data_IF_880405533497
#
_entry.id   IF_880405533497
#
_cell.length_a   1.000
_cell.length_b   1.000
_cell.length_c   1.000
_cell.angle_alpha   90.00
_cell.angle_beta   90.00
_cell.angle_gamma   90.00
#
_symmetry.space_group_name_H-M   'P 1'
#
loop_
_entity.id
_entity.type
_entity.pdbx_description
1 polymer ?
#
# COMPACT_ATOMS: atom_id res chain seq x y z
N UNK A 1 -23.96 -21.47 -12.20
CA UNK A 1 -24.22 -23.02 -11.67
C UNK A 1 -23.20 -23.05 -10.14
N UNK A 2 -24.61 -23.19 -9.26
CA UNK A 2 -25.49 -22.84 -8.76
C UNK A 2 -26.26 -21.94 -7.82
N UNK A 3 -26.76 -21.47 -7.35
CA UNK A 3 -27.87 -21.14 -6.43
C UNK A 3 -28.75 -21.64 -5.51
N UNK A 4 -28.62 -21.68 -4.20
CA UNK A 4 -29.57 -22.22 -3.17
C UNK A 4 -30.45 -21.06 -2.24
N UNK A 5 -31.48 -20.76 -2.73
CA UNK A 5 -32.66 -20.53 -2.46
C UNK A 5 -33.51 -21.27 -1.74
N UNK A 6 -33.77 -20.78 -0.08
CA UNK A 6 -35.25 -21.90 0.47
C UNK A 6 -36.33 -21.19 0.30
N UNK A 7 -37.30 -21.63 0.00
CA UNK A 7 -38.89 -21.16 -0.07
C UNK A 7 -39.55 -21.99 0.87
N UNK A 8 -40.65 -22.18 1.65
CA UNK A 8 -41.79 -22.13 2.13
C UNK A 8 -42.81 -21.56 3.46
N UNK A 9 -43.46 -21.40 3.14
CA UNK A 9 -45.15 -21.96 3.07
C UNK A 9 -45.92 -21.12 3.02
N UNK A 10 -47.17 -20.93 2.57
CA UNK A 10 -48.31 -20.38 2.21
C UNK A 10 -49.49 -21.37 2.73
N UNK A 11 -50.18 -21.16 3.92
CA UNK A 11 -51.80 -21.52 4.16
C UNK A 11 -52.55 -20.81 4.09
N UNK A 12 -53.56 -20.95 3.55
CA UNK A 12 -54.93 -20.18 2.92
C UNK A 12 -56.14 -20.25 3.63
N UNK A 13 -56.98 -19.52 4.47
CA UNK A 13 -58.14 -19.34 4.64
C UNK A 13 -58.99 -19.36 6.41
N UNK A 14 -59.75 -18.40 6.94
CA UNK A 14 -60.97 -18.02 5.82
C UNK A 14 -61.45 -16.97 6.45
N UNK A 15 -62.46 -16.12 5.98
CA UNK A 15 -63.01 -14.69 6.17
C UNK A 15 -64.37 -15.18 7.64
N UNK A 16 -64.70 -14.32 8.50
CA UNK A 16 -65.63 -13.74 9.27
C UNK A 16 -66.00 -12.47 9.31
N UNK A 17 -66.64 -11.76 9.11
CA UNK A 17 -67.13 -10.33 8.93
C UNK A 17 -67.22 -9.73 10.42
N UNK A 18 -67.83 -8.58 10.72
CA UNK A 18 -67.26 -7.04 11.28
C UNK A 18 -67.92 -7.40 13.17
N UNK A 19 -67.03 -6.84 13.82
CA UNK A 19 -67.33 -5.95 14.82
C UNK A 19 -66.66 -4.60 14.73
N UNK A 20 -67.49 -3.61 14.84
CA UNK A 20 -66.95 -2.87 14.73
C UNK A 20 -66.49 -2.03 16.62
N UNK A 21 -65.23 -2.06 16.46
CA UNK A 21 -64.88 -1.12 17.28
C UNK A 21 -64.64 -0.17 17.04
N UNK A 22 -65.36 1.29 17.81
CA UNK A 22 -64.61 2.75 17.92
C UNK A 22 -63.07 2.94 18.05
N UNK A 23 -61.84 2.79 17.77
CA UNK A 23 -60.93 3.24 17.99
C UNK A 23 -60.69 4.43 18.04
N UNK A 24 -60.35 5.23 19.24
CA UNK A 24 -59.80 6.76 20.02
C UNK A 24 -58.60 6.53 19.36
N UNK A 25 -58.76 7.24 18.28
CA UNK A 25 -57.20 7.72 17.13
C UNK A 25 -56.52 8.88 18.19
N UNK A 26 -55.78 8.37 19.40
CA UNK A 26 -54.41 9.36 19.81
C UNK A 26 -53.72 9.31 18.74
N UNK A 27 -53.51 10.29 18.16
CA UNK A 27 -52.20 10.46 17.43
C UNK A 27 -50.84 9.86 18.20
N UNK A 28 -50.30 9.20 18.39
CA UNK A 28 -48.80 9.29 18.42
C UNK A 28 -48.14 10.83 18.36
N UNK A 29 -47.47 11.17 18.83
CA UNK A 29 -46.53 12.15 18.26
C UNK A 29 -45.30 11.60 17.03
N UNK A 30 -44.96 11.64 16.29
CA UNK A 30 -44.37 11.13 14.99
C UNK A 30 -43.08 11.39 15.91
N UNK A 31 -42.32 10.35 15.49
CA UNK A 31 -40.99 10.09 16.03
C UNK A 31 -40.43 11.51 15.47
N UNK A 32 -39.21 11.91 16.50
CA UNK A 32 -38.65 13.02 16.12
C UNK A 32 -37.61 12.80 14.78
N UNK A 33 -37.47 13.10 14.17
CA UNK A 33 -36.39 13.06 12.67
C UNK A 33 -34.67 12.91 13.10
N UNK A 34 -34.42 11.55 13.98
CA UNK A 34 -33.13 11.82 14.39
C UNK A 34 -31.91 12.26 13.32
N UNK A 35 -31.77 13.71 13.98
CA UNK A 35 -30.55 14.08 13.14
C UNK A 35 -29.49 12.92 12.56
N UNK A 36 -29.33 12.71 11.66
CA UNK A 36 -27.88 12.08 11.21
C UNK A 36 -26.85 12.42 11.54
N UNK A 37 -26.17 11.85 12.89
CA UNK A 37 -25.05 11.87 13.54
C UNK A 37 -23.80 11.87 12.67
N UNK A 38 -23.67 13.12 11.80
CA UNK A 38 -22.14 13.12 11.27
C UNK A 38 -21.18 12.27 11.62
N UNK A 39 -20.80 11.62 10.24
CA UNK A 39 -19.80 10.31 10.84
C UNK A 39 -18.60 11.24 11.63
N UNK A 40 -17.94 10.30 12.89
CA UNK A 40 -16.42 11.08 13.04
C UNK A 40 -15.87 11.73 11.83
N UNK A 41 -14.85 13.04 12.21
CA UNK A 41 -14.19 13.37 11.49
C UNK A 41 -12.80 12.28 11.01
N UNK A 42 -12.16 12.13 10.10
CA UNK A 42 -11.52 11.42 10.05
C UNK A 42 -10.04 11.35 10.71
N UNK A 43 -9.61 10.13 11.05
CA UNK A 43 -8.10 9.87 11.58
C UNK A 43 -6.97 10.83 11.03
N UNK A 44 -6.37 11.46 11.69
CA UNK A 44 -5.23 12.70 11.27
C UNK A 44 -3.79 12.00 12.12
N UNK A 45 -3.03 12.08 10.78
CA UNK A 45 -1.80 12.34 11.21
C UNK A 45 -1.07 13.11 12.18
N UNK A 46 -0.81 12.30 13.66
CA UNK A 46 0.32 13.26 14.27
C UNK A 46 1.46 13.92 14.01
N UNK A 47 1.93 15.16 14.59
CA UNK A 47 2.91 15.50 13.32
C UNK A 47 2.94 16.12 12.19
N UNK A 48 1.80 16.19 11.60
CA UNK A 48 1.54 16.76 9.82
C UNK A 48 0.43 17.85 10.15
N UNK A 49 0.07 18.35 11.75
CA UNK A 49 -0.84 19.51 12.34
C UNK A 49 -0.71 20.71 11.40
N UNK A 50 0.67 21.04 10.69
CA UNK A 50 1.22 22.45 10.07
C UNK A 50 0.29 22.26 8.89
N UNK A 51 -0.40 21.34 8.49
CA UNK A 51 -1.28 21.38 7.29
C UNK A 51 -2.38 21.52 7.59
N UNK A 52 -3.06 22.45 7.10
CA UNK A 52 -4.98 22.66 7.12
C UNK A 52 -5.64 22.19 5.88
N UNK A 53 -5.80 21.11 5.50
CA UNK A 53 -6.04 20.56 4.54
C UNK A 53 -8.44 20.41 4.50
N UNK A 54 -8.90 20.65 3.22
CA UNK A 54 -10.13 20.62 3.16
C UNK A 54 -10.24 19.37 2.51
N UNK A 55 -10.88 18.41 3.24
CA UNK A 55 -11.20 16.49 2.48
C UNK A 55 -12.20 17.20 1.34
N UNK A 56 -12.86 17.85 0.58
CA UNK A 56 -13.36 18.23 -0.30
C UNK A 56 -12.91 18.98 -1.74
N UNK A 57 -11.71 18.89 -1.11
CA UNK A 57 -10.27 19.66 -1.88
C UNK A 57 -9.58 18.51 -2.56
N UNK A 58 -9.90 16.95 -2.02
CA UNK A 58 -8.99 16.01 -2.11
C UNK A 58 -9.08 15.63 -3.85
N UNK A 59 -7.57 16.07 -4.59
CA UNK A 59 -7.40 15.30 -6.04
C UNK A 59 -5.89 14.21 -5.76
N UNK A 60 -6.26 13.30 -6.47
CA UNK A 60 -4.99 12.49 -6.91
C UNK A 60 -3.70 13.37 -6.71
N UNK A 61 -3.04 13.00 -5.80
CA UNK A 61 -1.13 13.53 -5.44
C UNK A 61 -0.44 13.52 -6.94
N UNK A 62 -0.11 11.89 -6.73
CA UNK A 62 0.72 11.29 -7.48
C UNK A 62 -0.33 10.73 -9.01
N UNK A 63 1.04 11.37 -10.16
CA UNK A 63 0.19 10.94 -11.74
C UNK A 63 1.20 9.95 -12.00
N UNK A 64 1.20 8.98 -13.05
CA UNK A 64 0.85 8.17 -13.80
C UNK A 64 0.89 8.76 -15.05
N UNK A 65 1.51 8.52 -16.05
CA UNK A 65 1.98 8.76 -17.35
C UNK A 65 0.31 8.08 -18.14
N UNK A 66 -0.45 8.83 -18.54
CA UNK A 66 -1.60 8.51 -18.93
C UNK A 66 -1.68 7.34 -20.48
N UNK A 67 -2.29 6.75 -20.06
CA UNK A 67 -2.44 5.18 -20.38
C UNK A 67 -1.84 4.00 -19.55
N UNK A 68 -2.72 4.36 -18.40
CA UNK A 68 -3.56 3.15 -17.72
C UNK A 68 -4.68 2.64 -17.91
N UNK A 69 -5.56 3.20 -18.65
CA UNK A 69 -6.99 2.79 -19.45
C UNK A 69 -6.75 1.50 -19.29
N UNK A 70 -8.17 0.61 -19.11
CA UNK A 70 -8.24 -0.97 -19.88
C UNK A 70 -7.61 -0.96 -21.18
N UNK A 71 -6.82 -1.96 -20.91
CA UNK A 71 -5.78 -2.41 -22.21
C UNK A 71 -4.27 -1.94 -22.76
N UNK A 72 -3.95 -0.80 -21.94
CA UNK A 72 -2.45 -0.07 -21.78
C UNK A 72 -1.48 -0.90 -20.81
N UNK A 73 -0.46 -0.40 -21.10
CA UNK A 73 0.92 -1.25 -20.88
C UNK A 73 0.96 -0.89 -19.04
N UNK A 74 0.37 -1.65 -17.90
CA UNK A 74 0.39 -2.06 -16.61
C UNK A 74 1.71 -1.29 -16.29
N UNK A 75 3.07 -1.24 -17.05
CA UNK A 75 4.27 -0.44 -16.65
C UNK A 75 4.45 0.65 -16.97
N UNK A 76 3.13 1.43 -17.32
CA UNK A 76 3.34 3.12 -17.24
C UNK A 76 2.55 3.21 -16.41
N UNK A 77 2.20 2.40 -15.11
CA UNK A 77 1.48 2.56 -13.99
C UNK A 77 2.97 2.43 -12.86
N UNK A 78 3.76 2.28 -13.35
CA UNK A 78 5.07 2.42 -11.99
C UNK A 78 6.60 3.42 -12.20
N UNK A 79 5.78 5.09 -13.26
CA UNK A 79 6.47 5.59 -13.36
C UNK A 79 5.90 7.22 -12.79
N UNK A 80 6.67 8.12 -12.46
CA UNK A 80 6.06 9.11 -12.43
C UNK A 80 6.22 10.43 -13.50
N UNK A 81 4.68 10.89 -13.45
CA UNK A 81 4.57 11.34 -14.59
C UNK A 81 5.27 12.51 -14.47
N UNK A 82 5.76 13.38 -14.07
CA UNK A 82 6.93 14.27 -14.01
C UNK A 82 8.35 13.82 -14.59
N UNK A 83 8.86 12.78 -14.37
CA UNK A 83 10.27 12.62 -14.82
C UNK A 83 9.95 11.63 -15.65
N UNK A 84 8.79 11.01 -16.17
CA UNK A 84 8.98 10.43 -17.16
C UNK A 84 9.14 10.73 -18.53
N UNK A 85 10.45 10.23 -18.95
CA UNK A 85 10.79 10.44 -20.55
C UNK A 85 10.57 9.10 -21.47
N UNK A 86 9.83 8.29 -21.04
CA UNK A 86 9.83 7.12 -21.89
C UNK A 86 9.93 5.84 -21.10
N UNK A 87 9.67 4.83 -21.55
CA UNK A 87 9.90 3.31 -21.23
C UNK A 87 11.12 2.95 -21.03
N UNK A 88 11.71 2.74 -20.12
CA UNK A 88 12.96 2.21 -20.15
C UNK A 88 12.81 0.51 -19.89
N UNK A 89 14.31 -0.32 -20.79
CA UNK A 89 14.33 -1.48 -21.00
C UNK A 89 14.76 -2.15 -19.76
N UNK A 90 14.17 -3.53 -19.75
CA UNK A 90 14.06 -4.56 -18.66
C UNK A 90 15.60 -4.37 -18.35
N UNK A 91 16.68 -4.07 -18.48
CA UNK A 91 17.59 -4.09 -18.63
C UNK A 91 18.10 -3.33 -17.39
N UNK A 92 17.79 -1.92 -17.96
CA UNK A 92 17.53 -0.49 -17.36
C UNK A 92 16.91 -0.52 -16.40
N UNK A 93 15.83 -1.15 -16.46
CA UNK A 93 15.37 -1.16 -14.87
C UNK A 93 15.35 -2.11 -14.26
N UNK A 94 16.08 -3.04 -14.38
CA UNK A 94 16.96 -4.11 -13.27
C UNK A 94 18.21 -3.10 -12.83
N UNK A 95 19.04 -2.63 -13.92
CA UNK A 95 20.06 -1.55 -12.68
C UNK A 95 18.97 -0.22 -12.44
N UNK A 96 17.92 0.35 -12.48
CA UNK A 96 17.78 1.33 -11.96
C UNK A 96 17.13 0.96 -10.80
N UNK A 97 16.41 -0.38 -10.13
CA UNK A 97 15.55 -0.60 -9.38
C UNK A 97 16.79 -1.04 -8.54
N UNK A 98 17.62 -1.90 -8.52
CA UNK A 98 18.02 -2.38 -7.29
C UNK A 98 19.34 -1.37 -6.65
N UNK A 99 19.74 -0.47 -7.94
CA UNK A 99 20.43 1.05 -7.24
C UNK A 99 19.28 2.09 -6.52
N UNK A 100 18.55 2.14 -6.74
CA UNK A 100 17.02 2.77 -6.12
C UNK A 100 17.00 2.25 -4.43
N UNK A 101 16.86 0.90 -4.72
CA UNK A 101 16.28 0.23 -3.60
C UNK A 101 17.80 0.26 -2.46
N UNK A 102 19.10 0.40 -2.87
CA UNK A 102 20.04 0.35 -2.51
C UNK A 102 20.22 1.88 -1.79
N UNK A 103 20.26 2.89 -2.59
CA UNK A 103 20.27 4.70 -1.93
C UNK A 103 18.79 4.57 -0.97
N UNK A 104 17.61 4.13 -1.35
CA UNK A 104 16.39 4.21 0.10
C UNK A 104 17.15 3.71 0.93
N UNK A 105 17.43 2.46 1.02
CA UNK A 105 17.99 1.97 2.18
C UNK A 105 18.83 2.39 2.57
N UNK A 106 19.47 2.87 2.29
CA UNK A 106 20.89 3.52 3.23
C UNK A 106 20.61 5.17 3.20
N UNK A 107 19.83 6.05 2.53
CA UNK A 107 18.94 7.01 3.28
C UNK A 107 18.86 6.84 4.34
N UNK A 108 17.16 5.78 4.52
CA UNK A 108 16.36 5.30 5.94
C UNK A 108 17.18 5.66 7.01
N UNK A 109 18.36 4.94 6.37
CA UNK A 109 19.26 4.05 7.69
C UNK A 109 20.30 5.11 8.28
N UNK A 110 20.67 6.24 7.29
CA UNK A 110 21.64 7.03 7.54
C UNK A 110 20.78 7.86 8.52
N UNK A 111 19.41 8.29 8.04
CA UNK A 111 18.56 9.15 8.83
C UNK A 111 17.64 8.91 9.74
N UNK A 112 18.17 7.65 10.17
CA UNK A 112 17.44 6.98 11.51
C UNK A 112 16.05 7.00 11.13
N UNK A 113 15.97 6.64 10.35
CA UNK A 113 13.88 6.54 9.49
C UNK A 113 14.24 4.71 9.54
N UNK A 114 12.90 4.07 11.06
CA UNK A 114 12.86 2.88 10.01
C UNK A 114 11.92 2.77 8.76
N UNK A 115 11.93 1.79 8.43
CA UNK A 115 11.91 1.42 7.15
C UNK A 115 11.84 -0.72 7.02
N UNK A 116 10.73 -1.12 6.39
CA UNK A 116 10.91 -2.38 6.30
C UNK A 116 10.07 -2.48 4.54
N UNK A 117 10.74 -3.81 3.76
CA UNK A 117 9.82 -3.77 2.73
C UNK A 117 8.62 -4.65 2.98
N UNK A 118 7.78 -4.40 1.82
CA UNK A 118 6.27 -4.78 2.04
C UNK A 118 6.12 -5.77 0.61
N UNK A 119 5.08 -6.54 0.56
CA UNK A 119 4.42 -6.68 -0.45
C UNK A 119 5.42 -7.79 -1.34
N UNK A 120 5.39 -7.41 -2.99
CA UNK A 120 6.04 -7.54 -3.77
C UNK A 120 7.33 -7.64 -3.46
N UNK A 121 8.24 -7.04 -3.21
CA UNK A 121 9.61 -6.93 -2.57
C UNK A 121 10.02 -7.86 -1.89
N UNK A 122 9.25 -7.63 -0.98
CA UNK A 122 9.11 -9.01 0.52
C UNK A 122 9.37 -10.11 -0.33
N UNK A 123 8.51 -10.30 -0.89
CA UNK A 123 7.76 -11.57 -2.29
C UNK A 123 9.67 -12.07 -2.84
N UNK A 124 10.19 -11.04 -3.32
CA UNK A 124 11.65 -10.93 -3.87
C UNK A 124 12.82 -11.71 -3.07
N UNK A 125 12.52 -10.85 -1.91
CA UNK A 125 13.20 -11.45 -0.67
C UNK A 125 13.64 -12.60 0.03
N UNK A 126 12.04 -12.95 -0.10
CA UNK A 126 11.74 -14.25 0.17
C UNK A 126 12.61 -15.53 -0.58
N UNK A 127 13.08 -15.27 -2.05
CA UNK A 127 13.63 -16.42 -2.95
C UNK A 127 15.15 -16.04 -2.46
N UNK A 128 15.68 -15.45 -2.74
CA UNK A 128 17.26 -14.79 -3.02
C UNK A 128 17.89 -13.36 -2.02
N UNK A 129 16.17 -12.68 -1.68
CA UNK A 129 17.40 -11.50 -1.29
C UNK A 129 17.21 -10.47 -2.28
N UNK A 130 17.04 -10.45 -3.46
CA UNK A 130 17.01 -10.06 -4.39
C UNK A 130 15.18 -9.55 -5.21
N UNK A 131 15.42 -8.44 -5.97
CA UNK A 131 13.74 -7.90 -6.78
C UNK A 131 14.04 -9.04 -7.63
N UNK A 132 12.48 -9.54 -7.71
CA UNK A 132 11.81 -10.16 -8.85
C UNK A 132 12.45 -9.91 -10.03
N UNK A 133 12.69 -11.15 -11.20
CA UNK A 133 13.25 -10.03 -12.27
C UNK A 133 12.21 -9.41 -13.36
N UNK A 134 10.74 -9.85 -13.11
CA UNK A 134 9.69 -9.43 -13.48
C UNK A 134 9.07 -8.40 -12.99
N UNK A 135 9.42 -7.84 -11.51
CA UNK A 135 8.15 -6.67 -10.87
C UNK A 135 9.13 -5.64 -11.25
N UNK A 136 8.07 -4.43 -11.46
CA UNK A 136 8.20 -2.94 -11.83
C UNK A 136 7.93 -2.21 -10.44
N UNK A 137 7.40 -3.07 -9.80
CA UNK A 137 7.40 -2.08 -8.23
C UNK A 137 8.53 -2.48 -7.05
N UNK A 138 8.76 -1.11 -6.28
CA UNK A 138 9.13 -1.69 -4.98
C UNK A 138 8.29 -1.17 -3.84
N UNK A 139 8.07 -1.95 -3.26
CA UNK A 139 7.18 -1.54 -2.11
C UNK A 139 7.80 -1.69 -0.77
N UNK A 140 7.60 -0.45 0.06
CA UNK A 140 8.12 -0.59 1.23
C UNK A 140 6.89 0.43 2.20
N UNK A 141 7.56 0.00 3.63
CA UNK A 141 6.30 0.46 4.96
C UNK A 141 6.79 1.14 5.80
N UNK A 142 6.37 2.22 6.35
CA UNK A 142 7.05 3.08 8.06
C UNK A 142 5.97 2.85 8.53
N UNK A 143 6.11 3.06 9.67
CA UNK A 143 5.10 3.81 10.74
C UNK A 143 4.90 5.03 10.91
N UNK A 144 3.89 5.42 11.35
CA UNK A 144 3.22 6.85 10.77
C UNK A 144 4.15 7.80 11.48
N UNK A 145 4.52 7.56 12.80
CA UNK A 145 5.70 8.66 13.45
C UNK A 145 6.90 8.44 12.18
N UNK A 146 7.56 7.66 11.40
CA UNK A 146 8.29 7.71 10.61
C UNK A 146 7.76 8.82 9.90
N UNK A 147 6.91 8.69 9.30
CA UNK A 147 6.47 9.23 8.02
C UNK A 147 6.02 10.53 8.67
N UNK A 148 5.64 11.25 9.59
CA UNK A 148 5.31 12.30 10.44
C UNK A 148 6.31 13.21 10.26
N UNK A 149 7.92 12.17 10.69
CA UNK A 149 9.28 13.16 10.53
C UNK A 149 9.69 13.23 9.29
N UNK A 150 9.46 12.15 8.13
CA UNK A 150 9.70 12.48 6.95
C UNK A 150 9.02 13.69 6.45
N UNK A 151 7.59 13.95 6.24
CA UNK A 151 7.12 14.72 6.09
C UNK A 151 7.72 16.50 6.75
N UNK A 152 8.07 16.54 8.21
CA UNK A 152 8.39 18.16 8.34
C UNK A 152 10.10 18.13 7.95
N UNK A 153 10.87 17.06 7.90
CA UNK A 153 12.44 17.04 7.76
C UNK A 153 12.72 16.94 6.50
N UNK A 154 12.38 15.88 5.68
CA UNK A 154 12.70 15.25 4.55
C UNK A 154 11.70 15.86 3.36
N UNK A 155 10.66 15.89 3.48
CA UNK A 155 9.80 16.64 2.31
C UNK A 155 10.55 17.26 1.18
N UNK A 156 10.39 16.79 -0.30
CA UNK A 156 10.87 17.26 -0.91
C UNK A 156 12.82 17.26 -1.31
N UNK A 157 13.39 16.63 0.06
CA UNK A 157 14.75 16.46 -0.53
C UNK A 157 14.90 15.80 -1.71
N UNK A 158 16.18 15.98 -2.11
CA UNK A 158 16.96 15.65 -3.56
C UNK A 158 18.12 14.95 -2.79
N UNK A 159 18.56 13.90 -3.04
CA UNK A 159 19.68 13.24 -2.81
C UNK A 159 20.41 12.62 -3.89
N UNK A 160 21.36 12.60 -3.89
CA UNK A 160 22.69 11.92 -5.16
C UNK A 160 22.90 11.05 -4.83
N UNK A 161 22.99 9.99 -5.88
CA UNK A 161 23.60 8.69 -4.86
C UNK A 161 24.80 8.22 -6.46
N UNK A 162 26.03 7.49 -6.44
CA UNK A 162 26.78 7.04 -6.95
C UNK A 162 27.23 5.67 -6.56
N UNK A 163 27.60 5.28 -7.75
CA UNK A 163 27.51 3.21 -6.89
C UNK A 163 28.84 3.31 -6.90
N UNK A 164 29.28 2.50 -6.22
CA UNK A 164 30.74 2.07 -6.11
C UNK A 164 31.67 1.69 -6.42
N UNK A 165 31.06 1.75 -7.93
CA UNK A 165 32.41 1.31 -9.40
C UNK A 165 31.99 2.76 -10.00
N UNK A 166 31.47 4.12 -9.39
CA UNK A 166 31.35 5.13 -9.81
C UNK A 166 30.38 5.22 -11.10
N UNK A 167 30.16 4.02 -11.91
CA UNK A 167 29.23 4.51 -13.34
C UNK A 167 28.29 4.72 -13.51
N UNK A 168 27.17 4.55 -12.26
CA UNK A 168 25.66 4.73 -12.23
C UNK A 168 25.47 5.69 -11.48
N UNK A 169 24.90 6.63 -11.17
CA UNK A 169 24.58 7.91 -10.90
C UNK A 169 23.28 8.53 -11.22
N UNK A 170 22.54 9.13 -10.39
CA UNK A 170 21.02 9.16 -10.18
C UNK A 170 20.74 10.43 -9.27
N UNK A 171 19.99 11.33 -9.07
CA UNK A 171 19.18 11.94 -8.07
C UNK A 171 18.04 11.17 -7.52
N UNK A 172 17.97 11.50 -6.38
CA UNK A 172 16.09 10.61 -5.66
C UNK A 172 15.91 11.93 -5.22
N UNK A 173 14.22 11.83 -5.15
CA UNK A 173 13.35 12.63 -4.60
C UNK A 173 12.65 11.81 -3.69
N UNK A 174 12.59 12.94 -2.40
CA UNK A 174 11.59 12.54 -1.67
C UNK A 174 10.50 13.15 -1.20
N UNK A 175 9.19 12.65 -2.30
CA UNK A 175 8.20 13.20 -1.98
C UNK A 175 7.46 12.74 -1.02
N UNK A 176 6.47 13.95 -0.11
CA UNK A 176 5.47 13.06 0.50
C UNK A 176 4.11 14.07 0.33
N UNK A 177 3.11 12.67 0.41
CA UNK A 177 1.69 13.26 -0.50
C UNK A 177 0.71 14.19 0.74
N UNK A 178 0.41 15.48 0.66
CA UNK A 178 -0.08 16.17 1.41
C UNK A 178 -1.26 15.44 1.81
N UNK A 179 -2.17 14.85 1.33
CA UNK A 179 -2.90 13.80 1.39
C UNK A 179 -3.17 12.54 2.87
N UNK A 180 -1.38 12.47 3.06
CA UNK A 180 -0.67 11.75 4.12
C UNK A 180 -1.20 11.82 5.63
N UNK A 181 -1.60 13.64 5.36
CA UNK A 181 -2.06 13.60 6.72
C UNK A 181 -3.28 13.29 7.23
N UNK A 182 -4.45 12.60 6.33
CA UNK A 182 -5.73 11.89 6.59
C UNK A 182 -5.30 10.47 6.36
N UNK A 183 -5.32 9.50 7.60
CA UNK A 183 -4.98 8.54 7.64
C UNK A 183 -6.01 7.25 7.48
N UNK A 184 -7.46 7.88 7.10
CA UNK A 184 -8.12 6.87 5.67
C UNK A 184 -8.29 7.07 5.00
N UNK A 185 -8.87 5.84 4.41
CA UNK A 185 -8.79 5.41 2.33
C UNK A 185 -9.23 6.72 1.92
N UNK A 186 -10.43 7.44 2.20
CA UNK A 186 -10.76 8.58 1.49
C UNK A 186 -11.63 7.80 0.06
N UNK A 187 -11.74 9.39 -0.82
CA UNK A 187 -11.87 8.71 -1.85
C UNK A 187 -11.30 7.14 -2.96
N UNK A 188 -10.12 7.00 -2.09
CA UNK A 188 -9.03 5.71 -2.58
C UNK A 188 -7.81 6.52 -3.57
N UNK A 189 -7.91 7.31 -3.81
CA UNK A 189 -6.81 7.56 -5.20
C UNK A 189 -5.46 8.09 -4.59
N UNK A 190 -5.27 8.53 -3.05
CA UNK A 190 -4.48 9.09 -2.32
C UNK A 190 -3.77 7.84 -1.21
N UNK A 191 -3.78 7.04 -2.07
CA UNK A 191 -3.53 5.68 -0.99
C UNK A 191 -1.81 5.53 -0.38
N UNK A 192 -1.17 6.25 -1.52
CA UNK A 192 -0.14 5.91 -1.19
C UNK A 192 0.95 7.18 -0.20
N UNK A 193 1.52 6.81 0.29
CA UNK A 193 1.51 8.36 1.52
C UNK A 193 2.90 9.06 1.25
N UNK A 194 3.89 8.19 0.34
CA UNK A 194 5.45 8.84 0.12
C UNK A 194 5.49 8.42 -1.28
N UNK A 195 6.28 8.91 -2.30
CA UNK A 195 7.37 8.15 -3.08
C UNK A 195 9.02 8.62 -2.67
N UNK A 196 9.61 7.65 -3.13
CA UNK A 196 10.82 7.94 -3.85
C UNK A 196 11.24 7.68 -5.13
N UNK A 197 11.68 8.60 -5.75
CA UNK A 197 11.20 8.79 -7.38
C UNK A 197 12.98 9.07 -7.95
N UNK A 198 13.57 8.56 -8.76
CA UNK A 198 14.40 8.29 -9.97
C UNK A 198 14.02 9.89 -10.40
N UNK A 199 14.63 10.90 -10.53
CA UNK A 199 14.27 11.98 -11.05
C UNK A 199 15.10 11.97 -12.91
N UNK A 200 15.92 11.00 -13.18
CA UNK A 200 16.11 10.60 -14.34
C UNK A 200 15.04 9.72 -15.24
N UNK A 201 14.72 8.90 -14.80
CA UNK A 201 13.51 7.96 -15.50
C UNK A 201 11.94 8.27 -15.09
N UNK A 202 11.92 8.81 -13.91
CA UNK A 202 10.37 8.40 -13.22
C UNK A 202 10.08 6.90 -12.66
N UNK A 203 10.62 6.26 -12.47
CA UNK A 203 10.73 4.70 -11.26
C UNK A 203 10.64 5.80 -9.81
N UNK A 204 10.31 4.25 -9.14
CA UNK A 204 10.13 4.86 -7.98
C UNK A 204 9.93 3.86 -7.16
N UNK A 205 10.22 4.30 -5.46
CA UNK A 205 9.85 3.23 -4.46
C UNK A 205 8.56 4.17 -3.79
N UNK A 206 6.84 3.06 -3.58
CA UNK A 206 6.26 3.30 -3.18
C UNK A 206 6.24 3.39 -2.15
N UNK A 207 6.36 4.49 -1.05
CA UNK A 207 5.87 4.06 0.86
C UNK A 207 4.66 4.27 1.21
N UNK A 208 4.45 3.64 1.87
CA UNK A 208 2.74 3.33 2.81
C UNK A 208 3.45 3.67 4.72
N UNK A 209 2.38 4.27 5.18
CA UNK A 209 2.22 4.23 6.48
C UNK A 209 1.83 3.51 6.50
N UNK A 210 1.32 2.66 8.14
CA UNK A 210 0.78 2.08 9.04
C UNK A 210 0.41 3.31 10.07
N UNK A 211 -0.65 3.02 10.40
CA UNK A 211 -0.97 3.54 11.67
C UNK A 211 -2.46 2.50 12.44
N UNK A 212 -2.63 3.26 13.47
CA UNK A 212 -3.80 2.23 14.61
C UNK A 212 -4.69 3.29 14.19
N UNK A 213 -6.19 3.36 13.01
CA UNK A 213 -7.20 3.55 13.37
C UNK A 213 -7.94 3.95 14.30
N UNK A 214 -8.29 3.01 14.59
CA UNK A 214 -8.89 2.76 16.52
C UNK A 214 -8.29 1.70 17.84
N UNK A 215 -7.27 2.96 18.24
CA UNK A 215 -6.24 2.21 18.92
C UNK A 215 -7.14 1.85 20.39
N UNK A 216 -8.32 2.65 20.59
CA UNK A 216 -9.16 2.52 22.08
C UNK A 216 -9.51 0.71 21.80
N UNK A 217 -10.09 0.09 20.72
CA UNK A 217 -10.91 -0.78 20.39
C UNK A 217 -9.67 -2.37 19.67
N UNK A 218 -9.14 -1.43 18.91
CA UNK A 218 -8.04 -2.52 18.59
C UNK A 218 -6.77 -1.96 18.57
N UNK A 219 -5.79 -1.91 20.01
CA UNK A 219 -4.80 -1.32 20.84
C UNK A 219 -3.73 -1.87 19.75
N UNK A 220 -3.52 -2.95 19.01
CA UNK A 220 -2.46 -4.07 18.81
C UNK A 220 -2.56 -3.89 16.99
N UNK A 221 -3.76 -3.49 16.87
CA UNK A 221 -3.70 -3.64 15.08
C UNK A 221 -3.35 -2.12 14.10
N UNK A 222 -2.75 -2.84 13.06
CA UNK A 222 -1.83 -1.69 12.28
C UNK A 222 -2.40 -1.48 11.09
N UNK A 223 -2.88 -0.55 10.46
CA UNK A 223 -3.49 -0.17 8.97
C UNK A 223 -3.00 0.42 7.93
N UNK A 224 -2.86 0.46 7.31
CA UNK A 224 -2.36 1.36 5.82
C UNK A 224 -3.86 1.64 5.30
N UNK A 225 -3.96 2.34 4.36
CA UNK A 225 -5.12 3.26 3.85
C UNK A 225 -5.58 1.89 2.53
N UNK A 226 -4.68 1.39 2.15
CA UNK A 226 -4.95 0.23 1.16
C UNK A 226 -5.78 -0.96 1.80
N UNK A 227 -5.95 -1.14 3.60
CA UNK A 227 -6.81 -1.86 3.99
C UNK A 227 -5.88 -3.24 4.36
N UNK A 228 -4.66 -3.18 4.30
CA UNK A 228 -3.75 -3.89 4.47
C UNK A 228 -3.18 -4.08 5.85
N UNK A 229 -3.79 -5.00 7.00
CA UNK A 229 -4.32 -4.94 8.39
C UNK A 229 -2.62 -5.73 9.27
N UNK A 230 -2.04 -5.40 10.08
CA UNK A 230 -1.39 -6.56 11.07
C UNK A 230 -1.31 -6.31 12.22
N UNK A 231 -1.23 -7.68 13.00
CA UNK A 231 -1.07 -7.40 14.66
C UNK A 231 0.42 -6.72 14.94
N UNK A 232 0.75 -6.26 15.88
CA UNK A 232 1.78 -5.56 16.50
C UNK A 232 2.85 -7.13 16.37
N UNK A 233 2.23 -8.36 16.10
CA UNK A 233 3.19 -9.43 16.51
C UNK A 233 3.83 -9.42 15.50
N UNK A 234 3.06 -9.28 14.61
CA UNK A 234 3.15 -10.04 12.53
C UNK A 234 4.70 -9.10 12.66
N UNK A 235 4.37 -8.13 12.84
CA UNK A 235 5.52 -6.96 12.63
C UNK A 235 7.06 -6.72 13.57
N UNK A 236 6.81 -6.86 14.43
CA UNK A 236 7.86 -6.65 15.89
C UNK A 236 8.26 -7.93 16.49
N UNK A 237 9.32 -8.00 16.92
CA UNK A 237 10.69 -7.22 16.44
C UNK A 237 11.01 -7.32 15.03
N UNK A 238 10.97 -6.31 14.02
CA UNK A 238 11.77 -6.37 13.04
C UNK A 238 13.15 -6.91 12.48
N UNK A 239 12.90 -7.80 11.67
CA UNK A 239 14.10 -8.71 11.44
C UNK A 239 15.57 -7.88 10.48
N UNK A 240 16.53 -8.17 11.21
CA UNK A 240 17.65 -7.61 10.27
C UNK A 240 18.09 -8.48 8.81
N UNK A 241 18.19 -8.61 7.71
CA UNK A 241 18.56 -8.88 7.12
C UNK A 241 19.44 -8.44 6.09
N UNK A 242 19.31 -8.80 4.61
CA UNK A 242 20.35 -8.14 3.64
C UNK A 242 19.11 -8.16 2.37
N UNK A 243 18.96 -7.08 1.77
CA UNK A 243 17.98 -6.82 0.56
C UNK A 243 18.85 -6.21 -0.78
N UNK A 244 19.40 -6.84 -2.00
CA UNK A 244 19.99 -6.37 -2.82
C UNK A 244 21.71 -5.99 -2.54
N UNK A 245 21.85 -6.62 -1.48
CA UNK A 245 23.28 -6.73 -0.95
C UNK A 245 23.55 -5.39 0.25
N UNK A 246 22.25 -4.86 0.30
CA UNK A 246 22.32 -3.97 1.60
C UNK A 246 21.64 -4.08 2.62
N UNK A 247 21.92 -3.80 3.99
CA UNK A 247 21.29 -4.28 5.09
C UNK A 247 19.67 -3.48 5.03
N UNK A 248 18.42 -4.36 4.96
CA UNK A 248 17.32 -4.32 5.48
C UNK A 248 16.85 -4.62 6.68
N UNK A 249 15.65 -4.42 6.39
CA UNK A 249 14.30 -4.84 7.64
C UNK A 249 13.25 -5.26 6.98
N UNK A 250 12.58 -6.59 7.72
CA UNK A 250 11.53 -7.51 7.31
C UNK A 250 10.68 -8.00 8.79
N UNK A 251 9.44 -7.78 8.04
CA UNK A 251 8.48 -8.05 9.33
C UNK A 251 8.62 -9.58 10.01
N UNK A 252 8.50 -9.21 11.45
CA UNK A 252 8.54 -10.41 12.16
C UNK A 252 8.35 -12.22 11.81
N UNK A 253 6.64 -11.92 11.55
CA UNK A 253 6.01 -13.05 11.16
C UNK A 253 6.21 -12.72 8.80
N UNK A 254 6.89 -12.57 8.24
CA UNK A 254 7.00 -12.40 6.74
C UNK A 254 6.42 -13.66 6.34
N UNK A 255 6.45 -14.97 6.69
CA UNK A 255 5.90 -15.99 6.07
C UNK A 255 4.60 -16.01 5.88
N UNK A 256 3.90 -15.65 7.24
CA UNK A 256 2.61 -15.97 7.64
C UNK A 256 1.87 -15.01 6.20
N UNK A 257 2.48 -13.50 6.44
CA UNK A 257 1.99 -12.03 5.75
C UNK A 257 2.10 -12.50 4.57
N UNK A 258 3.53 -13.30 4.07
CA UNK A 258 3.38 -13.72 2.29
C UNK A 258 2.16 -14.60 1.71
N UNK A 259 2.16 -15.33 2.85
CA UNK A 259 0.83 -16.62 2.42
C UNK A 259 -0.09 -16.17 2.75
N UNK A 260 -0.82 -15.46 3.34
CA UNK A 260 -2.03 -14.61 3.42
C UNK A 260 -2.25 -13.57 2.21
N UNK A 261 -0.78 -12.83 1.60
CA UNK A 261 -1.51 -12.17 0.06
C UNK A 261 -0.90 -12.92 -0.71
N UNK A 262 -0.35 -13.25 -0.87
CA UNK A 262 0.10 -14.70 -2.37
C UNK A 262 0.00 -15.88 -2.38
N UNK A 263 -0.58 -16.64 -1.39
CA UNK A 263 -0.73 -18.06 -0.87
C UNK A 263 0.77 -18.20 -1.02
N UNK A 264 0.98 -19.92 -0.22
CA UNK A 264 1.81 -20.97 -0.64
C UNK A 264 2.42 -21.40 -2.12
N UNK A 265 1.76 -21.04 -2.84
CA UNK A 265 2.30 -21.34 -4.14
C UNK A 265 2.45 -20.44 -4.52
N UNK A 266 2.98 -18.72 -4.39
CA UNK A 266 4.00 -18.10 -4.55
C UNK A 266 5.19 -18.03 -3.93
N UNK A 267 5.37 -19.05 -2.84
CA UNK A 267 6.35 -19.63 -1.99
C UNK A 267 7.60 -20.33 -2.47
N UNK A 268 6.79 -21.27 -3.30
CA UNK A 268 6.80 -22.90 -3.85
C UNK A 268 7.21 -23.12 -5.36
N UNK A 269 6.13 -21.85 -6.39
CA UNK A 269 6.14 -22.25 -7.64
C UNK A 269 7.43 -21.63 -7.98
N UNK A 270 8.34 -22.94 -8.78
CA UNK A 270 9.85 -22.61 -9.70
C UNK A 270 9.32 -22.02 -10.73
N UNK A 271 8.32 -21.56 -11.10
CA UNK A 271 7.75 -21.20 -12.93
C UNK A 271 6.93 -19.83 -12.90
N UNK A 272 7.13 -18.85 -13.44
CA UNK A 272 6.59 -17.73 -13.28
C UNK A 272 7.09 -16.75 -14.48
N UNK A 273 5.72 -15.80 -15.45
CA UNK A 273 6.61 -14.72 -15.77
C UNK A 273 7.29 -15.22 -17.06
N UNK A 274 7.59 -16.33 -17.82
CA UNK A 274 8.89 -16.61 -18.60
C UNK A 274 10.33 -17.12 -17.99
N UNK A 275 10.41 -17.18 -16.40
CA UNK A 275 11.45 -17.47 -15.42
C UNK A 275 11.19 -18.99 -14.58
N UNK A 276 12.34 -19.15 -15.08
CA UNK A 276 12.18 -21.02 -13.77
C UNK A 276 13.63 -20.56 -13.25
N UNK A 277 12.52 -20.84 -11.36
CA UNK A 277 13.77 -20.80 -10.28
C UNK A 277 14.55 -22.17 -10.73
N UNK A 278 16.01 -21.58 -10.72
CA UNK A 278 17.13 -22.43 -10.45
C UNK A 278 17.86 -22.85 -9.29
N UNK A 279 17.78 -23.20 -8.40
CA UNK A 279 18.01 -24.02 -7.24
C UNK A 279 19.63 -24.08 -6.78
N UNK A 280 20.12 -24.10 -7.70
CA UNK A 280 21.72 -24.40 -7.83
C UNK A 280 22.15 -22.87 -7.78
N UNK A 281 21.60 -22.12 -8.57
CA UNK A 281 22.58 -20.63 -8.17
C UNK A 281 21.81 -20.11 -6.98
N UNK A 282 20.67 -20.48 -6.99
CA UNK A 282 19.94 -19.19 -6.33
C UNK A 282 19.25 -18.14 -7.06
N UNK A 283 19.07 -18.18 -8.40
CA UNK A 283 18.53 -17.09 -9.01
C UNK A 283 17.47 -17.69 -10.11
N UNK A 284 16.14 -16.60 -10.33
CA UNK A 284 15.57 -16.56 -11.25
C UNK A 284 16.03 -16.27 -12.93
N UNK A 285 15.83 -17.64 -13.63
CA UNK A 285 16.52 -17.54 -14.71
C UNK A 285 15.58 -17.33 -15.62
N UNK A 286 15.57 -16.52 -17.06
CA UNK A 286 15.29 -16.53 -18.31
C UNK A 286 14.53 -17.84 -18.66
N UNK A 287 13.55 -18.64 -19.29
CA UNK A 287 13.19 -19.62 -19.45
C UNK A 287 13.40 -19.01 -21.04
N UNK A 288 14.42 -19.97 -21.51
CA UNK A 288 14.07 -20.05 -23.11
C UNK A 288 13.53 -20.88 -24.00
#
# INVERSE_FOLDING_TARGET
MLMKTKIRRILFGVAIGPLSLSHIVTAAPAPAHAEASQPPPPPVLEGMNYLTLNRSLEDKYFHEPVGHELGADDRLGHYDVRYFHGMVTEEERAESLHHMVIAYLDFFRLNELETWIAHGTLLGWWWNGELLPWDWDVDTQVLDTTLARMAREFNRTVTSYVSADAKFKREYLLDINPWAYFRDRGPGHNIIDARWIDTSNGLYVDITALSRFNPSDQPTTWECKNRHRYQTIDLYPLRQTMFESTPALVPYMYQDLLVEEYSTKALARTDFQNHTWNPIVGQWILTA
#
